data_IF_368611047150
#
_entry.id   IF_368611047150
#
_cell.length_a   1.000
_cell.length_b   1.000
_cell.length_c   1.000
_cell.angle_alpha   90.00
_cell.angle_beta   90.00
_cell.angle_gamma   90.00
#
_symmetry.space_group_name_H-M   'P 1'
#
loop_
_entity.id
_entity.type
_entity.pdbx_description
1 polymer ?
#
# COMPACT_ATOMS: atom_id res chain seq x y z
N UNK A 1 0.69 7.64 4.90
CA UNK A 1 0.59 6.29 3.98
C UNK A 1 2.25 5.98 4.11
N UNK A 2 2.58 4.89 3.74
CA UNK A 2 4.08 4.31 3.87
C UNK A 2 4.34 3.29 2.66
N UNK A 3 5.64 2.98 2.76
CA UNK A 3 6.09 1.68 1.44
C UNK A 3 6.19 0.29 2.41
N UNK A 4 5.85 -0.75 1.78
CA UNK A 4 6.16 -1.64 2.21
C UNK A 4 7.58 -1.87 2.41
N UNK A 5 7.40 -3.20 3.66
CA UNK A 5 9.08 -3.05 3.88
C UNK A 5 9.85 -1.57 4.82
N UNK A 6 9.34 -1.21 5.04
CA UNK A 6 9.59 0.62 5.01
C UNK A 6 9.50 0.50 7.04
N UNK A 7 10.39 1.31 7.31
CA UNK A 7 9.50 1.87 9.11
C UNK A 7 8.39 3.48 8.89
N UNK A 8 7.70 3.03 9.78
CA UNK A 8 6.48 3.97 9.77
C UNK A 8 7.03 5.08 11.11
N UNK A 9 6.71 6.25 11.09
CA UNK A 9 6.77 7.21 12.08
C UNK A 9 5.07 7.97 12.21
N UNK A 10 4.47 7.29 13.38
CA UNK A 10 3.45 7.45 13.92
C UNK A 10 3.00 8.77 14.81
N UNK A 11 2.94 10.02 14.53
CA UNK A 11 2.84 10.70 15.63
C UNK A 11 1.09 10.96 16.41
N UNK A 12 1.76 11.20 17.96
CA UNK A 12 0.80 11.30 18.88
C UNK A 12 -0.10 12.86 18.89
N UNK A 13 1.05 13.80 17.78
CA UNK A 13 0.58 14.95 18.04
C UNK A 13 0.61 15.90 19.75
N UNK A 14 1.10 15.21 20.53
CA UNK A 14 0.96 15.72 21.91
C UNK A 14 1.72 16.89 21.78
N UNK A 15 1.04 18.03 22.36
CA UNK A 15 2.24 19.52 22.44
C UNK A 15 2.55 19.37 23.86
N UNK A 16 2.21 19.03 24.76
CA UNK A 16 3.10 18.58 26.31
C UNK A 16 3.30 20.08 26.26
N UNK A 17 2.22 21.27 26.86
CA UNK A 17 2.88 22.57 27.02
C UNK A 17 3.59 22.36 28.39
N UNK A 18 2.67 21.74 29.21
CA UNK A 18 2.92 21.83 30.24
C UNK A 18 4.24 21.34 31.19
N UNK A 19 4.96 20.67 29.79
CA UNK A 19 6.36 19.65 30.12
C UNK A 19 6.51 18.61 31.54
N UNK A 20 4.90 18.06 31.63
CA UNK A 20 4.85 16.95 32.33
C UNK A 20 5.83 16.07 32.15
N UNK A 21 6.55 15.11 33.17
CA UNK A 21 7.64 14.04 32.79
C UNK A 21 6.96 13.34 32.69
N UNK A 22 7.77 12.27 31.86
CA UNK A 22 7.31 11.02 31.32
C UNK A 22 7.09 10.17 32.44
N UNK A 23 7.70 10.21 33.39
CA UNK A 23 7.61 9.16 34.54
C UNK A 23 6.08 9.34 35.52
N UNK A 24 5.33 10.35 35.01
CA UNK A 24 3.99 10.64 34.96
C UNK A 24 3.30 10.42 34.19
N UNK A 25 3.19 10.04 32.94
CA UNK A 25 2.82 9.84 31.77
C UNK A 25 2.33 7.94 31.87
N UNK A 26 1.34 7.70 31.15
CA UNK A 26 1.25 6.37 30.56
C UNK A 26 0.68 6.91 29.34
N UNK A 27 1.43 6.07 28.04
CA UNK A 27 1.01 6.19 26.50
C UNK A 27 0.52 4.80 26.17
N UNK A 28 -0.55 4.88 25.47
CA UNK A 28 -1.19 3.63 24.78
C UNK A 28 -1.22 3.84 23.58
N UNK A 29 -0.50 3.05 22.25
CA UNK A 29 -0.88 3.00 21.24
C UNK A 29 -1.85 1.42 21.01
N UNK A 30 -2.66 1.96 20.19
CA UNK A 30 -3.66 0.66 19.29
C UNK A 30 -4.20 0.84 18.29
N UNK A 31 -4.71 -0.13 17.81
CA UNK A 31 -4.89 -0.61 15.89
C UNK A 31 -6.19 -1.00 16.28
N UNK A 32 -7.51 0.14 15.70
CA UNK A 32 -8.87 -0.50 15.17
C UNK A 32 -9.09 -1.03 16.78
N UNK A 33 -9.11 -0.32 17.45
CA UNK A 33 -9.43 -0.40 18.95
C UNK A 33 -9.68 -1.92 20.11
N UNK A 34 -8.68 -2.65 18.95
CA UNK A 34 -8.56 -4.07 19.43
C UNK A 34 -6.83 -4.65 19.82
N UNK A 35 -6.16 -4.07 18.91
CA UNK A 35 -4.76 -4.60 19.44
C UNK A 35 -3.76 -3.48 19.82
N UNK A 36 -3.19 -3.77 20.57
CA UNK A 36 -2.08 -3.23 21.36
C UNK A 36 -0.76 -3.16 20.73
N UNK A 37 -0.24 -1.94 20.41
CA UNK A 37 0.70 -1.90 19.32
C UNK A 37 1.80 -1.49 20.14
N UNK A 38 1.28 -0.90 21.44
CA UNK A 38 2.75 -0.51 22.32
C UNK A 38 2.36 0.12 23.09
N UNK A 39 2.63 0.14 24.74
CA UNK A 39 2.42 0.69 25.83
C UNK A 39 3.61 1.02 26.20
N UNK A 40 3.71 2.42 26.74
CA UNK A 40 4.71 3.19 27.91
C UNK A 40 4.23 3.30 29.29
N UNK A 41 4.32 2.71 30.24
CA UNK A 41 4.14 3.21 31.50
C UNK A 41 5.24 3.40 32.73
N UNK A 42 4.53 4.78 33.36
CA UNK A 42 5.29 5.98 33.59
C UNK A 42 6.98 5.88 33.47
N UNK A 43 7.14 6.21 31.79
CA UNK A 43 8.34 6.44 31.42
C UNK A 43 9.10 4.85 31.06
N UNK A 44 8.20 4.05 31.65
CA UNK A 44 9.29 2.39 30.76
C UNK A 44 8.09 1.26 29.92
N UNK A 45 8.89 1.43 28.92
CA UNK A 45 8.54 0.73 27.74
C UNK A 45 7.40 -0.87 28.41
N UNK A 46 6.42 -1.04 27.83
CA UNK A 46 6.37 -2.88 28.80
C UNK A 46 5.79 -3.45 27.12
N UNK A 47 6.02 -4.58 27.25
CA UNK A 47 6.00 -5.39 26.41
C UNK A 47 5.05 -6.64 26.35
N UNK A 48 4.43 -6.38 27.30
CA UNK A 48 3.88 -8.23 28.31
C UNK A 48 1.84 -8.10 27.53
N UNK A 49 1.62 -6.91 27.10
CA UNK A 49 0.30 -6.43 27.03
C UNK A 49 0.45 -6.35 25.28
N UNK A 50 1.65 -6.43 24.40
CA UNK A 50 1.16 -6.21 23.12
C UNK A 50 0.88 -7.13 22.63
N UNK A 51 0.28 -6.72 21.50
CA UNK A 51 -0.13 -7.70 19.98
C UNK A 51 1.17 -8.54 19.84
N UNK A 52 0.62 -10.29 19.56
CA UNK A 52 1.89 -10.92 19.14
C UNK A 52 2.65 -10.30 17.71
N UNK A 53 2.01 -9.70 16.86
CA UNK A 53 2.39 -9.23 15.59
C UNK A 53 3.19 -7.63 15.59
N UNK A 54 3.19 -6.94 16.68
CA UNK A 54 3.90 -5.73 16.99
C UNK A 54 4.96 -6.12 18.14
N UNK A 55 5.49 -7.11 18.81
CA UNK A 55 6.60 -7.62 19.27
C UNK A 55 7.71 -7.16 18.39
N UNK A 56 8.56 -6.51 19.22
CA UNK A 56 10.14 -6.83 18.72
C UNK A 56 10.16 -5.79 17.43
N UNK A 57 9.03 -5.20 16.74
CA UNK A 57 8.61 -4.39 16.27
C UNK A 57 8.27 -2.81 16.41
N UNK A 58 7.54 -2.45 17.25
CA UNK A 58 7.42 -1.31 18.15
C UNK A 58 8.48 -0.45 19.02
N UNK A 59 8.86 1.23 18.80
CA UNK A 59 9.61 2.17 19.60
C UNK A 59 8.74 2.92 19.83
N UNK A 60 8.93 4.05 20.84
CA UNK A 60 8.41 5.33 21.08
C UNK A 60 9.59 6.25 20.70
N UNK A 61 9.53 7.02 20.25
CA UNK A 61 10.54 8.51 20.66
C UNK A 61 9.37 9.36 21.31
N UNK A 62 9.71 9.18 22.60
CA UNK A 62 9.01 10.01 23.86
C UNK A 62 9.54 11.74 23.76
N UNK A 63 10.69 11.92 23.32
CA UNK A 63 10.79 13.95 23.16
C UNK A 63 9.46 13.94 21.98
N UNK A 64 9.57 13.30 20.57
CA UNK A 64 8.38 13.01 20.22
C UNK A 64 7.13 12.81 20.06
N UNK A 65 7.07 12.24 20.85
CA UNK A 65 5.54 11.35 21.09
C UNK A 65 4.94 10.81 19.94
N UNK A 66 6.16 10.04 19.01
CA UNK A 66 5.87 9.42 17.76
C UNK A 66 6.29 7.66 17.96
N UNK A 67 5.50 7.05 17.36
CA UNK A 67 5.78 5.54 17.26
C UNK A 67 6.44 5.24 16.35
N UNK A 68 7.16 4.58 16.40
CA UNK A 68 8.19 3.77 15.17
C UNK A 68 7.51 2.79 15.28
N UNK A 69 6.72 2.42 13.98
CA UNK A 69 6.31 0.58 13.77
C UNK A 69 7.62 0.12 12.39
N UNK A 70 8.67 -1.30 12.74
CA UNK A 70 9.56 -1.84 11.97
C UNK A 70 8.87 -2.25 10.62
N UNK A 71 9.30 -2.53 9.68
CA UNK A 71 8.78 -3.28 8.51
C UNK A 71 7.43 -3.43 8.08
N UNK A 72 7.04 -2.20 7.75
CA UNK A 72 5.74 -2.19 7.43
C UNK A 72 4.61 -2.93 6.52
N UNK A 73 4.20 -4.25 6.86
CA UNK A 73 3.28 -4.73 6.00
C UNK A 73 2.18 -4.14 6.06
N UNK A 74 0.85 -4.78 4.66
CA UNK A 74 0.02 -4.68 4.71
C UNK A 74 -0.93 -4.80 5.72
N UNK A 75 -1.30 -6.11 6.64
CA UNK A 75 -1.86 -6.05 7.70
C UNK A 75 -1.41 -5.14 8.70
N UNK A 76 -0.69 -4.40 8.97
CA UNK A 76 -0.39 -2.80 9.71
C UNK A 76 -1.19 -1.84 8.97
N UNK A 77 -1.67 -1.60 7.92
CA UNK A 77 -2.91 -0.85 7.51
C UNK A 77 -4.62 -0.88 7.81
N UNK A 78 -4.49 0.48 9.07
CA UNK A 78 -5.46 0.60 9.61
C UNK A 78 -5.64 2.07 10.17
N UNK A 79 -6.32 1.88 11.51
CA UNK A 79 -6.69 2.72 12.43
C UNK A 79 -5.80 3.03 13.44
N UNK A 80 -5.05 3.76 13.56
CA UNK A 80 -4.06 4.01 15.27
C UNK A 80 -4.89 4.84 16.27
N UNK A 81 -4.96 4.42 17.24
CA UNK A 81 -5.19 5.94 18.09
C UNK A 81 -4.12 6.03 18.92
N UNK A 82 -3.52 6.91 19.83
CA UNK A 82 -3.02 7.59 20.66
C UNK A 82 -3.39 7.85 21.79
N UNK A 83 -3.52 7.18 23.00
CA UNK A 83 -4.00 7.83 24.25
C UNK A 83 -2.86 8.10 25.20
N UNK A 84 -2.71 9.41 25.84
CA UNK A 84 -1.90 9.38 26.69
C UNK A 84 -2.51 10.01 27.77
N UNK A 85 -2.75 9.23 29.46
CA UNK A 85 -3.03 9.37 30.60
C UNK A 85 -1.85 9.85 31.51
N UNK A 86 -2.12 10.95 32.60
CA UNK A 86 -1.52 11.24 33.24
C UNK A 86 -2.01 10.69 34.96
N UNK A 87 -0.69 10.82 35.62
CA UNK A 87 -0.96 10.02 36.64
C UNK A 87 -1.60 11.57 37.89
N UNK A 88 -2.41 11.03 38.24
CA UNK A 88 -3.20 11.74 39.52
C UNK A 88 -2.58 11.28 41.15
N UNK A 89 -2.38 12.12 42.08
CA UNK A 89 -2.26 12.00 43.31
C UNK A 89 -3.33 11.42 43.59
N UNK A 90 -3.77 10.30 44.18
CA UNK A 90 -4.93 9.58 45.46
C UNK A 90 -5.70 9.37 44.24
N UNK A 91 -5.91 9.29 42.61
CA UNK A 91 -6.24 9.21 42.16
C UNK A 91 -5.83 8.43 40.75
N UNK A 92 -7.15 7.53 40.02
CA UNK A 92 -7.06 6.70 38.28
C UNK A 92 -6.19 7.87 38.04
N UNK A 93 -5.19 6.92 36.80
CA UNK A 93 -4.79 8.03 35.45
C UNK A 93 -6.00 8.53 35.05
N UNK A 94 -5.77 9.85 34.45
CA UNK A 94 -7.09 10.41 33.60
C UNK A 94 -6.41 10.65 32.24
N UNK A 95 -7.41 10.82 31.19
CA UNK A 95 -6.69 10.91 30.03
C UNK A 95 -6.89 12.50 29.39
N UNK A 96 -5.25 12.85 29.02
CA UNK A 96 -4.95 14.10 29.09
C UNK A 96 -5.16 14.24 27.36
N UNK A 97 -4.45 13.45 26.82
CA UNK A 97 -4.76 13.40 25.29
C UNK A 97 -5.43 12.04 24.47
N UNK A 98 -5.98 12.66 23.46
CA UNK A 98 -6.03 11.48 22.40
C UNK A 98 -5.91 12.29 21.29
N UNK A 99 -5.32 11.14 20.25
CA UNK A 99 -5.24 11.43 18.89
C UNK A 99 -4.89 9.97 17.77
N UNK A 100 -5.93 10.37 16.36
CA UNK A 100 -6.02 9.68 15.89
C UNK A 100 -5.36 9.80 14.37
N UNK A 101 -4.88 8.37 14.01
CA UNK A 101 -4.43 8.05 12.52
C UNK A 101 -4.11 7.08 11.77
N UNK A 102 -4.76 7.45 10.38
CA UNK A 102 -4.59 6.21 9.39
C UNK A 102 -3.37 5.83 8.80
N UNK A 103 -2.74 4.55 8.58
CA UNK A 103 -1.88 4.02 7.83
C UNK A 103 -2.75 3.27 6.96
N UNK A 104 -2.25 3.76 5.42
CA UNK A 104 -2.33 3.26 4.74
C UNK A 104 -0.74 3.14 3.99
N UNK A 105 -0.96 1.52 3.30
CA UNK A 105 0.62 0.91 2.92
C UNK A 105 0.44 0.80 1.66
N UNK A 106 1.60 1.43 0.73
CA UNK A 106 1.85 1.29 -0.63
C UNK A 106 2.61 0.30 -0.63
N UNK A 107 2.43 -0.26 -2.32
CA UNK A 107 3.55 -1.35 -2.94
C UNK A 107 3.62 -1.12 -4.38
N UNK A 108 4.43 -0.76 -4.40
CA UNK A 108 4.87 -0.55 -5.91
C UNK A 108 4.61 -1.87 -7.02
N UNK A 109 3.49 -1.34 -7.51
CA UNK A 109 3.57 -2.58 -8.73
C UNK A 109 4.91 -2.83 -10.01
N UNK A 110 5.21 -3.85 -10.73
CA UNK A 110 6.19 -3.93 -11.54
C UNK A 110 5.70 -2.93 -12.72
N UNK A 111 6.60 -2.45 -13.35
CA UNK A 111 6.06 -1.92 -15.04
C UNK A 111 5.51 -3.12 -15.84
N UNK A 112 4.13 -2.59 -16.57
CA UNK A 112 3.25 -3.52 -17.09
C UNK A 112 4.29 -3.79 -18.34
N UNK A 113 3.97 -5.23 -18.34
CA UNK A 113 5.10 -5.97 -19.43
C UNK A 113 3.65 -6.68 -20.46
N UNK A 114 4.32 -6.48 -22.12
CA UNK A 114 3.41 -7.39 -23.07
C UNK A 114 3.74 -8.65 -23.22
N UNK A 115 3.15 -9.58 -23.93
CA UNK A 115 3.37 -10.77 -24.19
C UNK A 115 2.43 -11.25 -25.02
N UNK A 116 3.10 -12.20 -26.16
CA UNK A 116 2.05 -12.81 -27.25
C UNK A 116 1.93 -14.23 -26.60
N UNK A 117 0.68 -14.31 -26.61
CA UNK A 117 -0.08 -15.62 -26.09
C UNK A 117 -0.09 -16.92 -27.20
N UNK A 118 0.38 -16.75 -27.99
CA UNK A 118 0.65 -17.51 -29.22
C UNK A 118 1.97 -17.65 -29.87
N UNK A 119 2.58 -18.71 -29.90
CA UNK A 119 3.68 -18.92 -30.54
C UNK A 119 3.85 -19.50 -31.75
N UNK A 120 2.86 -19.85 -32.85
CA UNK A 120 2.44 -20.08 -33.73
C UNK A 120 2.48 -19.47 -35.24
N UNK A 121 2.84 -19.81 -36.31
CA UNK A 121 2.78 -19.04 -37.39
C UNK A 121 1.45 -18.06 -37.35
N UNK A 122 1.93 -17.05 -37.58
CA UNK A 122 0.37 -15.79 -38.05
C UNK A 122 -0.03 -16.01 -39.13
N UNK A 123 -1.50 -16.81 -38.69
CA UNK A 123 -2.33 -17.22 -40.60
C UNK A 123 -2.59 -15.26 -41.13
N UNK A 124 -3.06 -15.31 -41.98
CA UNK A 124 -3.38 -13.94 -43.27
C UNK A 124 -4.72 -14.51 -42.40
N UNK A 125 -5.07 -12.92 -42.13
CA UNK A 125 -7.05 -12.72 -40.97
C UNK A 125 -6.60 -13.28 -40.12
N UNK A 126 -5.56 -14.04 -39.27
CA UNK A 126 -5.58 -14.11 -37.51
C UNK A 126 -5.62 -13.05 -37.24
N UNK A 127 -5.83 -13.35 -35.41
CA UNK A 127 -6.10 -12.43 -34.75
C UNK A 127 -4.47 -12.63 -33.60
N UNK A 128 -4.28 -11.80 -32.71
CA UNK A 128 -3.16 -11.45 -32.31
C UNK A 128 -3.83 -11.06 -31.08
N UNK A 129 -3.26 -12.45 -29.84
CA UNK A 129 -3.77 -12.56 -28.67
C UNK A 129 -2.56 -12.15 -27.44
N UNK A 130 -2.74 -10.82 -27.07
CA UNK A 130 -1.87 -9.95 -26.40
C UNK A 130 -2.19 -10.43 -24.42
N UNK A 131 -1.30 -10.56 -23.94
CA UNK A 131 -1.14 -10.22 -22.58
C UNK A 131 -0.42 -9.27 -22.06
N UNK A 132 -1.07 -8.33 -21.06
CA UNK A 132 -0.19 -7.08 -20.44
C UNK A 132 -0.59 -8.18 -18.77
N UNK A 133 0.89 -8.14 -18.35
CA UNK A 133 0.53 -8.38 -17.09
C UNK A 133 1.63 -7.13 -16.09
N UNK A 134 1.54 -7.35 -14.64
CA UNK A 134 2.06 -6.50 -13.58
C UNK A 134 2.06 -6.93 -12.51
N UNK A 135 3.08 -7.19 -11.26
CA UNK A 135 2.66 -7.88 -10.07
C UNK A 135 2.94 -6.93 -9.00
N UNK A 136 3.07 -7.43 -7.73
CA UNK A 136 3.17 -7.15 -6.61
C UNK A 136 2.65 -5.67 -5.56
N UNK A 137 1.87 -5.53 -6.17
CA UNK A 137 1.36 -4.20 -5.80
C UNK A 137 0.62 -4.28 -5.10
N UNK A 138 -0.01 -2.98 -4.11
CA UNK A 138 -0.81 -2.74 -3.26
C UNK A 138 -0.87 -1.28 -2.68
N UNK A 139 -1.92 -0.95 -3.08
CA UNK A 139 -3.72 -1.65 -2.83
C UNK A 139 -3.75 -1.93 -4.44
N UNK A 140 -5.30 -2.70 -4.38
CA UNK A 140 -6.15 -2.92 -5.81
C UNK A 140 -5.88 -1.72 -6.58
N UNK A 141 -5.65 -1.98 -7.90
CA UNK A 141 -5.59 -1.11 -8.58
C UNK A 141 -6.77 -0.72 -9.34
N UNK A 142 -7.20 0.36 -9.86
CA UNK A 142 -8.27 0.80 -10.87
C UNK A 142 -9.02 0.05 -11.91
N UNK A 143 -8.06 -0.47 -12.82
CA UNK A 143 -8.36 -0.57 -14.43
C UNK A 143 -6.67 -0.82 -14.73
N UNK A 144 -6.84 -1.79 -15.87
CA UNK A 144 -6.25 -1.50 -17.38
C UNK A 144 -6.50 -0.93 -18.43
N UNK A 145 -6.28 -0.29 -19.21
CA UNK A 145 -6.37 0.19 -20.38
C UNK A 145 -5.53 -0.17 -21.51
N UNK A 146 -5.56 -0.59 -22.67
CA UNK A 146 -4.58 -0.82 -23.82
C UNK A 146 -4.77 0.32 -24.94
N UNK A 147 -3.81 1.16 -25.01
CA UNK A 147 -3.33 2.23 -26.08
C UNK A 147 -2.84 1.32 -27.62
N UNK A 148 -3.61 1.66 -28.52
CA UNK A 148 -3.18 0.90 -30.06
C UNK A 148 -3.33 2.17 -30.67
N UNK A 149 -1.99 2.51 -31.00
CA UNK A 149 -1.44 3.28 -32.04
C UNK A 149 -1.51 2.71 -33.25
N UNK A 150 -2.09 3.10 -34.85
CA UNK A 150 -2.09 3.37 -35.74
C UNK A 150 -1.81 4.33 -36.56
N UNK A 151 -0.28 4.57 -37.21
CA UNK A 151 -0.01 5.97 -37.54
C UNK A 151 -0.28 7.25 -37.11
N UNK A 152 -1.52 7.90 -37.38
CA UNK A 152 -2.07 9.41 -36.56
C UNK A 152 -3.02 9.00 -35.78
N UNK A 153 -3.16 7.92 -35.50
CA UNK A 153 -4.79 7.53 -34.44
C UNK A 153 -4.52 6.78 -33.11
N UNK A 154 -4.84 6.84 -32.23
CA UNK A 154 -4.42 6.20 -30.83
C UNK A 154 -5.89 6.03 -30.54
N UNK A 155 -6.16 4.70 -30.09
CA UNK A 155 -7.73 4.01 -29.80
C UNK A 155 -7.06 3.78 -28.33
N UNK A 156 -8.29 4.01 -27.69
CA UNK A 156 -7.82 3.20 -26.26
C UNK A 156 -9.54 2.35 -25.94
N UNK A 157 -8.87 1.05 -25.39
CA UNK A 157 -9.69 0.06 -25.23
C UNK A 157 -9.22 -0.58 -23.54
N UNK A 158 -10.54 -0.38 -23.09
CA UNK A 158 -10.52 -0.76 -21.51
C UNK A 158 -10.85 -2.32 -21.22
N UNK A 159 -9.91 -3.49 -21.12
CA UNK A 159 -10.30 -5.07 -21.49
C UNK A 159 -10.63 -5.44 -19.96
N UNK A 160 -11.39 -6.70 -19.54
CA UNK A 160 -11.36 -7.34 -18.20
C UNK A 160 -9.44 -7.32 -17.73
N UNK A 161 -9.79 -6.93 -16.41
CA UNK A 161 -8.58 -7.15 -16.08
C UNK A 161 -8.83 -8.09 -14.65
N UNK A 162 -8.21 -9.55 -14.91
CA UNK A 162 -7.76 -10.19 -13.92
C UNK A 162 -7.13 -10.09 -12.78
N UNK A 163 -7.51 -9.74 -11.58
CA UNK A 163 -6.69 -9.64 -10.88
C UNK A 163 -6.13 -11.22 -9.65
N UNK A 164 -5.48 -11.10 -9.09
CA UNK A 164 -5.75 -12.11 -8.10
C UNK A 164 -4.45 -11.46 -6.90
N UNK A 165 -4.83 -12.13 -5.61
CA UNK A 165 -3.67 -11.54 -4.89
C UNK A 165 -3.19 -12.37 -3.80
N UNK A 166 -1.82 -12.36 -3.38
CA UNK A 166 -1.02 -13.37 -2.85
C UNK A 166 -1.49 -13.89 -1.49
N UNK A 167 -1.64 -15.19 -0.89
CA UNK A 167 -2.41 -15.33 0.23
C UNK A 167 -1.31 -14.97 1.02
N UNK A 168 -0.06 -14.84 0.83
CA UNK A 168 0.89 -14.79 2.13
C UNK A 168 1.19 -13.44 2.07
N UNK A 169 1.63 -12.70 0.87
CA UNK A 169 1.95 -11.10 1.02
C UNK A 169 1.42 -10.36 0.96
N UNK A 170 0.27 -10.89 0.65
CA UNK A 170 -1.04 -9.67 0.51
C UNK A 170 -0.99 -8.77 -0.82
N UNK A 171 -0.04 -9.19 -1.62
CA UNK A 171 -0.18 -8.27 -3.01
C UNK A 171 -0.75 -8.86 -3.93
N UNK A 172 -1.26 -7.78 -4.64
CA UNK A 172 -2.12 -7.80 -6.20
C UNK A 172 -1.23 -7.78 -7.16
N UNK A 173 -1.40 -9.07 -8.04
CA UNK A 173 -1.25 -9.21 -9.68
C UNK A 173 -2.00 -9.20 -10.06
N UNK A 174 -1.70 -8.40 -11.27
CA UNK A 174 -3.19 -8.15 -12.73
C UNK A 174 -2.96 -8.78 -14.01
N UNK A 175 -3.66 -9.08 -14.88
CA UNK A 175 -3.69 -9.60 -15.95
C UNK A 175 -4.56 -9.01 -17.13
N UNK A 176 -4.37 -8.48 -17.95
CA UNK A 176 -5.60 -8.13 -18.65
C UNK A 176 -5.17 -8.52 -20.06
N UNK A 177 -6.01 -8.91 -20.99
CA UNK A 177 -6.10 -9.82 -22.71
C UNK A 177 -6.40 -8.93 -23.30
N UNK A 178 -5.90 -8.79 -24.40
CA UNK A 178 -6.42 -7.55 -25.57
C UNK A 178 -6.40 -9.08 -27.12
N UNK A 179 -7.48 -9.26 -27.12
CA UNK A 179 -7.30 -9.89 -29.20
C UNK A 179 -7.57 -8.91 -29.88
N UNK A 180 -6.84 -8.89 -30.82
CA UNK A 180 -7.00 -8.06 -31.97
C UNK A 180 -7.04 -8.43 -33.29
N UNK A 181 -7.53 -7.97 -34.32
CA UNK A 181 -6.60 -8.17 -35.85
C UNK A 181 -5.70 -8.03 -36.31
N UNK A 182 -4.67 -8.92 -36.82
CA UNK A 182 -3.39 -8.68 -37.39
C UNK A 182 -3.52 -7.76 -38.47
N UNK A 183 -2.33 -6.79 -38.03
CA UNK A 183 -2.24 -5.10 -38.70
C UNK A 183 -1.67 -5.67 -39.72
N UNK A 184 -2.55 -5.46 -41.22
CA UNK A 184 -2.11 -5.86 -41.94
C UNK A 184 -1.70 -5.04 -43.10
N UNK A 185 -1.40 -3.18 -42.77
CA UNK A 185 -0.30 -2.69 -43.63
C UNK A 185 0.34 -1.04 -42.90
N UNK A 186 -0.24 -1.01 -41.95
CA UNK A 186 0.75 -0.17 -41.10
C UNK A 186 1.07 -0.59 -39.25
N UNK A 187 2.07 0.10 -39.11
CA UNK A 187 3.09 0.23 -37.98
C UNK A 187 2.30 0.45 -37.25
N UNK A 188 2.02 -0.72 -36.01
CA UNK A 188 0.83 -0.67 -34.81
C UNK A 188 1.80 -0.73 -33.38
N UNK A 189 1.67 -0.10 -32.65
CA UNK A 189 2.41 0.22 -31.47
C UNK A 189 1.27 -0.12 -30.74
N UNK A 190 1.33 -1.02 -29.49
CA UNK A 190 0.47 -1.58 -28.54
C UNK A 190 1.24 -1.23 -26.91
N UNK A 191 0.37 -0.06 -26.29
CA UNK A 191 0.95 -0.46 -24.83
C UNK A 191 -0.19 -0.72 -23.91
N UNK A 192 0.46 -1.09 -22.53
CA UNK A 192 -0.77 -1.32 -21.90
C UNK A 192 -0.84 0.12 -20.58
N UNK A 193 -1.68 0.50 -19.99
CA UNK A 193 -1.34 1.45 -19.09
C UNK A 193 -2.80 0.94 -17.85
N UNK A 194 -1.26 0.46 -16.65
CA UNK A 194 -1.96 0.43 -15.16
C UNK A 194 -2.72 1.30 -14.91
N UNK A 195 -3.72 1.59 -14.42
CA UNK A 195 -4.44 2.77 -13.13
C UNK A 195 -4.10 2.56 -12.27
N UNK A 196 -3.89 2.92 -10.85
CA UNK A 196 -3.75 2.86 -9.66
C UNK A 196 -4.67 3.69 -8.91
N UNK A 197 -5.36 3.57 -7.93
CA UNK A 197 -5.98 3.93 -6.98
C UNK A 197 -5.50 4.81 -6.28
N UNK A 198 -6.41 6.02 -6.18
CA UNK A 198 -5.83 7.71 -5.39
C UNK A 198 -5.16 8.31 -6.00
N UNK A 199 -4.27 9.51 -5.92
CA UNK A 199 -3.05 9.87 -6.87
C UNK A 199 -2.18 9.42 -6.84
N UNK A 200 -1.80 8.30 -7.10
CA UNK A 200 -0.51 7.01 -7.43
C UNK A 200 -0.54 7.04 -8.68
N UNK A 201 -1.30 7.85 -9.95
CA UNK A 201 -1.42 7.71 -11.14
C UNK A 201 -1.21 6.82 -12.05
N UNK A 202 -0.59 6.53 -13.13
CA UNK A 202 -0.54 5.30 -13.87
C UNK A 202 0.86 4.74 -14.34
N UNK A 203 0.89 3.75 -14.62
CA UNK A 203 2.23 2.61 -14.72
C UNK A 203 1.84 2.48 -16.73
N UNK A 204 2.86 2.83 -17.64
CA UNK A 204 3.29 2.75 -18.94
C UNK A 204 3.90 1.10 -19.34
N UNK A 205 3.53 0.14 -19.74
CA UNK A 205 4.41 -0.95 -20.25
C UNK A 205 5.40 -0.10 -21.79
N UNK A 206 6.48 -0.94 -21.89
CA UNK A 206 7.55 -0.66 -23.31
C UNK A 206 5.77 -0.75 -23.73
N UNK A 207 6.49 -0.02 -25.20
CA UNK A 207 5.48 -0.17 -26.46
C UNK A 207 6.01 -1.19 -27.07
N UNK A 208 4.90 -2.19 -27.28
CA UNK A 208 5.45 -3.66 -28.50
C UNK A 208 4.61 -2.70 -29.86
N UNK A 209 5.97 -2.78 -30.85
CA UNK A 209 5.52 -2.45 -32.30
C UNK A 209 5.26 -3.52 -32.78
N UNK A 210 4.88 -3.74 -33.88
CA UNK A 210 4.59 -4.65 -35.01
C UNK A 210 4.12 -4.24 -36.34
#
# INVERSE_FOLDING_TARGET
>A
KAFLHHTVYLSCSFPNSQKIDIKDLIIFWQKDTKQVVHEVYYGQEKHENLSPEYINRTKVDMDKWTLQLLNAGVEDEGHYECIIMQKVTERSPEVIHRSECSLHIIANYSQPEIAQLHTGELKPNGYLNLSCFSSGGYPEPKEMTWLISRENMTHSSTAHMDISQDAVTKLYNVTSKLNIPLPTESSTNISCLLHLRGQLGSLVSVPLGI
#
